data_IF_618957939660
#
_entry.id   IF_618957939660
#
_cell.length_a   1.000
_cell.length_b   1.000
_cell.length_c   1.000
_cell.angle_alpha   90.00
_cell.angle_beta   90.00
_cell.angle_gamma   90.00
#
_symmetry.space_group_name_H-M   'P 1'
#
loop_
_entity.id
_entity.type
_entity.pdbx_description
1 polymer ?
#
# COMPACT_ATOMS: atom_id res chain seq x y z
N UNK A 1 -1.40 22.82 -8.02
CA UNK A 1 -1.44 21.02 -7.29
C UNK A 1 -0.76 19.90 -7.83
N UNK A 2 -0.94 19.14 -6.81
CA UNK A 2 -0.19 17.74 -8.31
C UNK A 2 -1.52 17.18 -8.72
N UNK A 3 -1.20 16.35 -10.08
CA UNK A 3 -1.99 16.17 -10.79
C UNK A 3 -2.95 15.17 -10.58
N UNK A 4 -2.20 14.21 -9.64
CA UNK A 4 -2.24 12.72 -9.20
C UNK A 4 -2.83 12.45 -7.59
N UNK A 5 -3.77 11.78 -7.46
CA UNK A 5 -3.51 11.47 -5.59
C UNK A 5 -3.23 10.20 -5.18
N UNK A 6 -2.60 9.77 -4.68
CA UNK A 6 -2.09 8.46 -4.46
C UNK A 6 -2.66 8.07 -2.90
N UNK A 7 -3.39 6.81 -3.20
CA UNK A 7 -4.68 6.12 -2.29
C UNK A 7 -3.67 4.91 -1.48
N UNK A 8 -2.75 4.45 -0.48
CA UNK A 8 -2.67 3.11 -0.58
C UNK A 8 -3.87 2.03 -0.01
N UNK A 9 -3.67 1.10 -0.40
CA UNK A 9 -4.54 -0.05 -0.37
C UNK A 9 -4.25 -1.33 0.92
N UNK A 10 -3.77 -0.84 1.92
CA UNK A 10 -3.38 -1.68 3.20
C UNK A 10 -1.75 -2.42 3.00
N UNK A 11 -1.93 -3.08 3.99
CA UNK A 11 -0.94 -3.99 3.94
C UNK A 11 -0.33 -3.88 5.25
N UNK A 12 -0.60 -3.39 6.57
CA UNK A 12 -0.29 -4.27 7.41
C UNK A 12 1.31 -2.47 7.94
N UNK A 13 0.04 -1.22 7.80
CA UNK A 13 0.19 0.25 7.37
C UNK A 13 2.11 0.70 7.20
N UNK A 14 2.51 -0.14 6.07
CA UNK A 14 3.95 0.11 5.54
C UNK A 14 3.80 0.87 4.25
N UNK A 15 2.46 1.12 3.15
CA UNK A 15 2.94 1.62 2.49
C UNK A 15 2.16 3.14 2.58
N UNK A 16 1.12 2.89 4.12
CA UNK A 16 0.92 4.69 4.64
C UNK A 16 1.96 5.21 4.84
N UNK A 17 2.76 4.60 5.67
CA UNK A 17 4.53 4.87 6.24
C UNK A 17 5.23 5.37 4.75
N UNK A 18 5.47 4.45 4.23
CA UNK A 18 6.04 5.00 2.92
C UNK A 18 5.80 6.28 2.11
N UNK A 19 4.15 6.42 1.86
CA UNK A 19 3.70 7.62 1.24
C UNK A 19 3.79 8.39 2.01
N UNK A 20 3.47 8.57 3.68
CA UNK A 20 3.97 9.79 4.36
C UNK A 20 5.25 10.20 4.58
N UNK A 21 6.53 9.06 4.63
CA UNK A 21 7.58 9.58 4.17
C UNK A 21 7.88 10.35 2.90
N UNK A 22 7.45 10.16 1.98
CA UNK A 22 7.60 10.50 0.71
C UNK A 22 6.64 12.05 0.46
N UNK A 23 5.77 12.31 2.07
CA UNK A 23 4.69 13.52 1.34
C UNK A 23 3.71 13.32 0.49
N UNK A 24 3.48 11.97 -0.50
CA UNK A 24 2.61 11.72 -0.99
C UNK A 24 1.07 11.18 -0.44
N UNK A 25 0.90 10.92 0.59
CA UNK A 25 -0.53 10.87 1.24
C UNK A 25 -0.87 11.86 1.03
N UNK A 26 -2.26 11.84 0.25
CA UNK A 26 -3.25 12.95 0.20
C UNK A 26 -4.20 13.28 1.98
N UNK A 27 -4.67 11.56 2.57
CA UNK A 27 -4.91 12.11 3.46
C UNK A 27 -5.41 10.72 4.40
N UNK A 28 -5.44 10.62 5.52
CA UNK A 28 -5.99 9.25 6.38
C UNK A 28 -6.83 8.51 5.59
N UNK A 29 -6.80 7.37 4.99
CA UNK A 29 -8.02 6.29 4.54
C UNK A 29 -8.04 5.21 4.67
N UNK A 30 -8.84 4.82 4.91
CA UNK A 30 -9.26 3.28 5.77
C UNK A 30 -8.86 2.30 5.96
N UNK A 31 -8.51 1.69 4.86
CA UNK A 31 -6.82 0.89 4.50
C UNK A 31 -5.73 1.52 5.01
N UNK A 32 -5.38 2.20 5.38
CA UNK A 32 -4.18 2.93 6.09
C UNK A 32 -3.14 2.19 7.20
N UNK A 33 -4.14 1.45 8.03
CA UNK A 33 -4.39 1.06 9.01
C UNK A 33 -4.80 -0.56 9.69
N UNK A 34 -5.43 -1.43 8.92
CA UNK A 34 -5.42 -2.60 8.57
C UNK A 34 -4.97 -3.19 8.45
N UNK A 35 -4.73 -4.18 8.62
CA UNK A 35 -3.85 -5.50 8.34
C UNK A 35 -4.80 -6.26 7.70
N UNK A 36 -4.48 -6.21 6.03
CA UNK A 36 -5.30 -7.43 4.91
C UNK A 36 -3.59 -8.22 4.60
N UNK A 37 -3.18 -8.65 4.85
CA UNK A 37 -1.88 -8.97 4.06
C UNK A 37 -2.44 -10.35 3.70
N UNK A 38 -3.01 -11.02 4.61
CA UNK A 38 -3.51 -12.29 3.92
C UNK A 38 -4.78 -12.44 3.31
N UNK A 39 -5.83 -11.83 3.14
CA UNK A 39 -7.19 -11.75 2.29
C UNK A 39 -6.66 -10.85 1.42
N UNK A 40 -5.40 -10.44 1.76
CA UNK A 40 -5.07 -9.24 0.61
C UNK A 40 -5.95 -8.21 -0.43
N UNK A 41 -5.29 -8.10 -1.13
CA UNK A 41 -6.37 -7.04 -2.17
C UNK A 41 -7.97 -7.32 -2.36
N UNK A 42 -8.42 -8.68 -2.05
CA UNK A 42 -9.22 -9.50 -2.42
C UNK A 42 -10.24 -9.15 -1.66
N UNK A 43 -10.26 -9.10 0.08
CA UNK A 43 -11.11 -8.31 1.11
C UNK A 43 -11.03 -6.48 0.95
N UNK A 44 -10.26 -5.95 0.09
CA UNK A 44 -10.66 -4.28 -0.13
C UNK A 44 -11.56 -4.09 -1.31
N UNK A 45 -11.27 -4.78 -2.16
CA UNK A 45 -11.93 -4.92 -3.44
C UNK A 45 -13.42 -5.36 -3.45
N UNK A 46 -13.70 -6.24 -2.32
CA UNK A 46 -14.84 -6.19 -1.94
C UNK A 46 -15.89 -5.29 -1.00
N UNK A 47 -14.96 -4.91 0.30
CA UNK A 47 -15.13 -3.37 1.19
C UNK A 47 -15.89 -2.27 0.02
N UNK A 48 -14.76 -2.12 -1.21
CA UNK A 48 -15.18 -1.06 -2.18
C UNK A 48 -16.18 -1.66 -2.96
N UNK A 49 -16.49 -2.75 -3.07
CA UNK A 49 -17.56 -3.12 -4.22
C UNK A 49 -18.92 -3.22 -3.55
N UNK A 50 -19.14 -3.48 -2.30
CA UNK A 50 -20.00 -2.77 -1.56
C UNK A 50 -20.15 -1.53 -0.60
N UNK A 51 -19.28 -0.87 -1.22
CA UNK A 51 -19.69 0.49 -0.32
C UNK A 51 -19.27 0.85 0.93
N UNK A 52 -18.84 -0.67 1.69
CA UNK A 52 -18.29 -0.02 2.78
C UNK A 52 -19.67 -0.89 3.70
N UNK A 53 -20.48 -1.50 3.28
CA UNK A 53 -21.66 -1.59 4.08
C UNK A 53 -21.81 -2.90 5.14
N UNK A 54 -20.89 -3.42 4.84
CA UNK A 54 -20.66 -5.13 5.86
C UNK A 54 -19.21 -4.65 6.88
N UNK A 55 -18.78 -3.15 6.73
CA UNK A 55 -17.99 -3.00 7.53
C UNK A 55 -18.14 -1.71 8.53
N UNK A 56 -19.36 -1.33 8.36
CA UNK A 56 -19.96 0.39 8.97
C UNK A 56 -20.74 -0.43 10.42
N UNK A 57 -20.69 0.96 11.42
CA UNK A 57 -21.37 0.41 12.99
C UNK A 57 -20.62 -0.60 13.36
N UNK A 58 -20.91 -0.39 14.98
CA UNK A 58 -20.47 -1.47 16.05
C UNK A 58 -20.38 -3.11 15.69
N UNK A 59 -21.76 -3.20 14.98
CA UNK A 59 -22.22 -4.46 14.61
C UNK A 59 -21.27 -5.49 13.49
N UNK A 60 -20.49 -4.63 12.92
CA UNK A 60 -19.71 -5.68 11.62
C UNK A 60 -18.56 -5.71 12.44
N UNK A 61 -18.23 -5.56 13.42
CA UNK A 61 -16.81 -5.44 14.42
C UNK A 61 -17.03 -7.38 15.33
N UNK A 62 -16.15 -7.88 15.22
CA UNK A 62 -15.64 -8.98 16.50
C UNK A 62 -14.33 -8.73 16.62
N UNK A 63 -14.46 -9.46 18.25
CA UNK A 63 -13.10 -9.58 18.69
C UNK A 63 -12.75 -11.20 18.22
N UNK A 64 -11.45 -11.35 17.72
CA UNK A 64 -10.82 -13.09 17.78
C UNK A 64 -9.59 -13.23 17.68
N UNK A 65 -9.16 -14.30 18.00
CA UNK A 65 -7.79 -14.65 17.83
C UNK A 65 -7.60 -14.53 16.21
N UNK A 66 -5.90 -14.18 16.27
CA UNK A 66 -6.21 -13.36 14.67
C UNK A 66 -4.76 -14.26 14.36
N UNK A 67 -4.01 -14.89 13.61
CA UNK A 67 -3.08 -15.48 13.15
C UNK A 67 -1.82 -14.97 13.06
N UNK A 68 -1.44 -13.51 13.25
CA UNK A 68 -0.42 -12.41 13.02
C UNK A 68 -0.07 -12.05 14.97
N UNK A 69 -1.22 -12.30 15.70
CA UNK A 69 -0.79 -12.11 17.09
C UNK A 69 -1.14 -13.28 18.11
N UNK A 70 -0.56 -14.34 18.37
CA UNK A 70 -1.08 -15.57 18.66
C UNK A 70 -1.04 -15.52 20.38
N UNK A 71 -2.11 -15.39 20.71
CA UNK A 71 -2.20 -15.63 22.27
C UNK A 71 -3.01 -14.14 22.46
N UNK A 72 -3.60 -13.38 21.43
CA UNK A 72 -3.63 -11.59 21.48
C UNK A 72 -4.95 -11.70 20.82
N UNK A 73 -6.03 -11.29 21.54
CA UNK A 73 -7.23 -11.31 20.50
C UNK A 73 -7.53 -9.74 19.80
N UNK A 74 -7.71 -9.64 18.60
CA UNK A 74 -7.97 -8.74 17.31
C UNK A 74 -9.05 -8.24 17.02
N UNK A 75 -8.86 -6.58 16.81
CA UNK A 75 -10.60 -6.15 16.38
C UNK A 75 -10.98 -6.40 14.82
N UNK A 76 -11.67 -7.39 14.38
CA UNK A 76 -11.66 -7.95 13.04
C UNK A 76 -12.82 -7.22 13.03
N UNK A 77 -13.44 -7.44 11.29
CA UNK A 77 -14.14 -7.29 10.60
C UNK A 77 -15.01 -8.69 10.92
N UNK A 78 -16.53 -8.82 11.00
CA UNK A 78 -17.31 -10.27 10.98
C UNK A 78 -17.05 -10.92 9.75
N UNK A 79 -17.49 -9.87 8.56
CA UNK A 79 -17.42 -10.38 7.10
C UNK A 79 -16.00 -10.31 6.77
N UNK A 80 -14.74 -10.07 7.28
CA UNK A 80 -13.29 -10.11 6.80
C UNK A 80 -12.71 -10.51 7.86
N UNK A 81 -12.30 -11.68 8.30
CA UNK A 81 -12.27 -11.75 10.03
C UNK A 81 -10.32 -12.28 9.63
N UNK A 82 -10.02 -12.18 8.68
CA UNK A 82 -8.41 -11.96 8.44
C UNK A 82 -8.11 -10.46 8.67
N UNK A 83 -8.83 -9.75 7.95
CA UNK A 83 -8.77 -8.07 8.17
C UNK A 83 -9.01 -7.25 9.55
N UNK A 84 -7.50 -7.19 10.56
CA UNK A 84 -7.54 -6.63 11.45
C UNK A 84 -7.15 -5.02 11.60
N UNK A 85 -7.49 -4.36 12.66
CA UNK A 85 -7.09 -3.21 13.16
C UNK A 85 -5.79 -3.27 13.59
N UNK A 86 -4.97 -2.47 13.48
CA UNK A 86 -3.37 -2.66 13.91
C UNK A 86 -3.66 -1.52 15.14
N UNK A 87 -3.98 -0.24 15.25
CA UNK A 87 -3.93 0.22 15.96
C UNK A 87 -4.91 1.24 16.42
N UNK A 88 -6.00 0.78 16.65
CA UNK A 88 -7.21 1.22 16.87
C UNK A 88 -8.49 0.31 17.47
N UNK A 89 -9.37 0.47 18.47
CA UNK A 89 -10.16 -0.72 18.87
C UNK A 89 -11.64 0.27 18.20
N UNK A 90 -12.15 0.31 17.20
CA UNK A 90 -13.84 0.24 16.95
C UNK A 90 -14.77 0.08 17.55
N UNK A 91 -14.28 -1.00 18.27
CA UNK A 91 -15.53 -2.05 18.48
C UNK A 91 -15.93 -1.68 20.05
N UNK A 92 -14.58 -0.72 20.90
CA UNK A 92 -14.70 -0.45 22.36
C UNK A 92 -14.72 1.12 22.58
N UNK A 93 -14.12 1.81 21.38
CA UNK A 93 -14.18 3.62 21.16
C UNK A 93 -15.08 3.74 20.45
N UNK A 94 -16.21 5.13 20.63
CA UNK A 94 -16.60 5.21 19.55
C UNK A 94 -16.13 6.65 18.80
N UNK A 95 -15.26 7.07 19.29
CA UNK A 95 -13.75 8.43 18.91
C UNK A 95 -13.59 7.41 17.89
N UNK A 96 -12.76 6.05 17.67
CA UNK A 96 -12.13 5.13 16.68
C UNK A 96 -13.21 4.86 15.40
N UNK A 97 -14.35 4.36 16.13
CA UNK A 97 -15.20 3.77 14.71
C UNK A 97 -15.70 5.37 14.18
N UNK A 98 -16.16 6.45 14.98
CA UNK A 98 -16.43 7.52 13.79
C UNK A 98 -15.42 7.99 13.04
N UNK A 99 -14.39 7.89 13.47
CA UNK A 99 -13.20 8.56 12.58
C UNK A 99 -12.74 6.86 11.40
N UNK A 100 -12.85 6.02 11.94
CA UNK A 100 -13.19 5.02 10.58
C UNK A 100 -13.70 5.66 9.42
N UNK A 101 -14.93 5.39 9.91
CA UNK A 101 -16.46 5.66 8.93
C UNK A 101 -16.46 6.94 8.08
N UNK A 102 -15.76 7.88 8.48
CA UNK A 102 -15.59 9.20 7.91
C UNK A 102 -14.45 9.01 6.90
N UNK A 103 -13.47 8.05 7.05
CA UNK A 103 -12.75 7.71 6.07
C UNK A 103 -13.11 6.92 5.22
N UNK A 104 -13.85 5.94 5.37
CA UNK A 104 -14.59 5.45 4.56
C UNK A 104 -15.22 6.23 3.43
N UNK A 105 -16.36 7.57 4.14
CA UNK A 105 -17.23 8.61 3.50
C UNK A 105 -16.17 9.00 2.44
N UNK A 106 -14.97 9.60 3.40
CA UNK A 106 -13.89 10.23 2.66
C UNK A 106 -13.54 9.33 0.91
N UNK A 107 -13.03 7.82 1.08
CA UNK A 107 -13.03 7.09 -0.22
C UNK A 107 -14.21 7.16 -0.62
N UNK A 108 -15.29 6.81 -0.65
CA UNK A 108 -16.30 6.92 -1.18
C UNK A 108 -16.29 8.41 -2.16
N UNK A 109 -16.29 9.35 -1.53
CA UNK A 109 -16.22 10.67 -2.32
C UNK A 109 -15.50 10.82 -3.02
N UNK A 110 -13.85 10.30 -2.70
CA UNK A 110 -12.66 10.55 -3.44
C UNK A 110 -12.84 9.38 -4.90
N UNK A 111 -13.97 8.38 -4.70
CA UNK A 111 -13.67 7.31 -5.75
C UNK A 111 -15.19 8.05 -6.48
N UNK A 112 -16.09 8.43 -6.23
CA UNK A 112 -17.13 8.80 -7.05
C UNK A 112 -16.68 10.18 -8.08
N UNK A 113 -16.55 11.22 -7.06
CA UNK A 113 -16.22 12.73 -7.40
C UNK A 113 -14.31 13.39 -7.90
N UNK A 114 -13.55 12.51 -8.26
CA UNK A 114 -12.53 12.60 -8.24
C UNK A 114 -12.42 13.19 -9.65
N UNK A 115 -11.63 14.68 -9.90
CA UNK A 115 -10.94 15.00 -11.78
C UNK A 115 -9.61 14.30 -12.12
N UNK A 116 -9.08 13.90 -10.40
CA UNK A 116 -7.68 13.50 -10.52
C UNK A 116 -7.37 12.13 -10.59
N UNK A 117 -6.32 11.99 -11.60
CA UNK A 117 -5.95 10.81 -11.37
C UNK A 117 -5.65 9.82 -10.48
N UNK A 118 -5.93 8.58 -10.15
CA UNK A 118 -5.67 7.86 -8.67
C UNK A 118 -4.83 6.78 -8.67
N UNK A 119 -3.45 7.29 -8.24
CA UNK A 119 -2.63 6.27 -7.94
C UNK A 119 -3.09 5.14 -6.93
N UNK A 120 -3.48 4.03 -7.52
CA UNK A 120 -3.26 3.01 -6.07
C UNK A 120 -1.86 2.31 -5.97
N UNK A 121 -1.65 2.28 -4.42
CA UNK A 121 -0.49 1.34 -4.50
C UNK A 121 -1.18 -0.04 -3.03
N UNK A 122 -1.04 -0.51 -3.81
CA UNK A 122 -0.76 -2.00 -2.96
C UNK A 122 0.13 -2.66 -2.55
N UNK A 123 0.35 -3.60 -1.44
CA UNK A 123 1.02 -4.51 -0.51
C UNK A 123 1.28 -5.31 -0.51
N UNK A 124 1.72 -6.78 -0.60
CA UNK A 124 1.50 -8.32 -0.49
C UNK A 124 2.60 -8.57 0.03
N UNK A 125 3.28 -9.17 1.30
CA UNK A 125 4.21 -9.87 1.92
C UNK A 125 4.58 -11.37 1.35
N UNK A 126 4.95 -11.73 0.72
CA UNK A 126 5.36 -12.94 0.86
C UNK A 126 5.04 -14.66 1.86
N UNK A 127 5.77 -13.97 2.82
CA UNK A 127 6.11 -14.50 4.33
C UNK A 127 4.68 -14.09 4.97
N UNK A 128 3.52 -13.89 4.81
CA UNK A 128 2.52 -13.85 5.13
C UNK A 128 1.21 -14.61 5.16
N UNK A 129 1.28 -15.01 6.26
CA UNK A 129 -0.24 -15.98 6.25
C UNK A 129 -0.60 -17.03 7.10
N UNK A 130 -1.12 -17.51 8.08
CA UNK A 130 -1.30 -18.64 8.69
C UNK A 130 -0.22 -20.23 8.25
N UNK A 131 -0.48 -20.35 6.91
CA UNK A 131 0.39 -21.12 6.35
C UNK A 131 2.09 -21.01 6.37
N UNK A 132 2.37 -19.54 6.60
CA UNK A 132 3.89 -19.58 6.82
C UNK A 132 4.75 -19.30 8.44
N UNK A 133 3.16 -19.83 9.25
CA UNK A 133 3.91 -19.09 10.61
C UNK A 133 4.90 -20.43 10.93
N UNK A 134 4.82 -21.79 10.82
CA UNK A 134 5.64 -22.82 11.13
C UNK A 134 6.49 -23.66 10.03
N UNK A 135 6.62 -22.79 8.79
CA UNK A 135 7.39 -23.22 7.60
C UNK A 135 8.37 -21.86 7.21
N UNK A 136 9.07 -22.65 6.61
CA UNK A 136 9.88 -21.77 5.75
C UNK A 136 9.44 -21.69 4.32
N UNK A 137 9.46 -20.03 4.36
CA UNK A 137 9.21 -20.17 2.71
C UNK A 137 9.93 -20.05 1.94
N UNK A 138 9.51 -21.44 0.90
CA UNK A 138 9.73 -21.94 0.20
C UNK A 138 9.41 -20.61 -1.10
N UNK A 139 10.48 -21.51 -2.35
CA UNK A 139 9.95 -20.99 -3.74
C UNK A 139 8.81 -21.41 -4.22
N UNK A 140 7.84 -22.45 -4.13
CA UNK A 140 6.56 -22.78 -4.28
C UNK A 140 5.66 -21.58 -3.79
N UNK A 141 5.85 -21.19 -2.54
CA UNK A 141 5.29 -20.42 -1.47
C UNK A 141 5.31 -18.81 -2.48
N UNK A 142 5.93 -18.62 -2.77
CA UNK A 142 6.94 -17.43 -2.87
C UNK A 142 5.95 -17.40 -4.64
N UNK A 143 6.18 -18.46 -5.53
CA UNK A 143 4.98 -18.61 -6.69
C UNK A 143 3.47 -18.33 -6.64
N UNK A 144 3.21 -19.09 -5.61
CA UNK A 144 1.66 -19.14 -5.04
C UNK A 144 1.20 -17.43 -4.77
N UNK A 145 2.50 -16.96 -4.29
CA UNK A 145 1.99 -15.37 -3.21
C UNK A 145 2.50 -14.26 -4.87
N UNK A 146 2.84 -14.77 -5.94
CA UNK A 146 2.98 -13.89 -6.89
C UNK A 146 1.46 -14.28 -8.06
N UNK A 147 1.14 -15.29 -8.14
CA UNK A 147 0.13 -15.62 -8.45
C UNK A 147 -0.69 -15.00 -7.68
N UNK A 148 -1.39 -15.41 -6.45
CA UNK A 148 -2.46 -14.84 -5.71
C UNK A 148 -1.94 -13.00 -6.06
N UNK A 149 -1.06 -12.23 -6.08
CA UNK A 149 -0.75 -11.21 -6.22
C UNK A 149 -1.49 -10.69 -7.51
N UNK A 150 -1.09 -10.99 -8.62
CA UNK A 150 -1.85 -11.05 -10.08
C UNK A 150 -3.19 -10.97 -10.22
N UNK A 151 -3.97 -12.18 -9.26
CA UNK A 151 -5.16 -12.76 -9.70
C UNK A 151 -5.91 -11.25 -8.96
N UNK A 152 -5.56 -10.88 -7.76
CA UNK A 152 -6.27 -10.10 -6.89
C UNK A 152 -6.37 -8.45 -7.50
N UNK A 153 -4.74 -8.22 -8.11
CA UNK A 153 -4.51 -6.69 -8.53
C UNK A 153 -5.41 -6.53 -10.15
N UNK A 154 -6.16 -7.63 -10.94
CA UNK A 154 -6.61 -7.81 -11.76
C UNK A 154 -7.58 -7.53 -11.95
N UNK A 155 -8.19 -8.14 -10.10
CA UNK A 155 -9.74 -8.72 -9.89
C UNK A 155 -9.96 -7.00 -9.61
N UNK A 156 -9.09 -6.41 -8.86
CA UNK A 156 -9.41 -4.93 -8.54
C UNK A 156 -9.36 -3.93 -9.87
N UNK A 157 -8.41 -4.12 -10.60
CA UNK A 157 -8.80 -3.27 -11.69
C UNK A 157 -9.87 -3.62 -12.36
N UNK A 158 -10.43 -4.69 -12.40
CA UNK A 158 -11.90 -4.94 -13.37
C UNK A 158 -13.02 -4.76 -12.78
N UNK A 159 -13.23 -4.69 -11.17
CA UNK A 159 -13.82 -4.02 -10.48
C UNK A 159 -13.82 -2.49 -10.62
N UNK A 160 -12.76 -1.92 -10.41
CA UNK A 160 -12.89 -0.64 -10.24
C UNK A 160 -12.85 0.30 -11.40
N UNK A 161 -12.52 -0.33 -12.80
CA UNK A 161 -13.30 -0.23 -14.23
C UNK A 161 -14.15 -0.26 -14.42
N UNK A 162 -15.13 -1.51 -14.13
CA UNK A 162 -17.19 -1.72 -13.58
C UNK A 162 -17.63 -0.69 -13.36
N UNK A 163 -16.96 -0.56 -12.08
CA UNK A 163 -17.72 0.55 -11.04
C UNK A 163 -17.94 1.85 -11.02
N UNK A 164 -16.73 1.99 -11.46
CA UNK A 164 -16.04 3.74 -11.40
C UNK A 164 -15.52 4.20 -13.01
N UNK A 165 -16.30 3.74 -13.56
CA UNK A 165 -16.36 4.24 -15.30
C UNK A 165 -15.93 5.65 -15.80
N UNK A 166 -15.66 6.55 -15.17
CA UNK A 166 -15.59 8.16 -15.16
C UNK A 166 -14.21 8.04 -14.42
N UNK A 167 -13.46 7.08 -13.88
CA UNK A 167 -12.24 7.52 -12.60
C UNK A 167 -11.48 7.08 -13.56
N UNK A 168 -10.23 8.27 -13.84
CA UNK A 168 -8.91 7.83 -13.79
C UNK A 168 -7.72 7.12 -12.70
N UNK A 169 -7.89 5.80 -13.50
CA UNK A 169 -6.85 4.95 -12.49
C UNK A 169 -5.78 4.57 -12.82
N UNK A 170 -5.01 3.82 -12.06
CA UNK A 170 -3.32 3.06 -12.01
C UNK A 170 -3.59 2.36 -10.40
N UNK A 171 -3.02 1.18 -10.96
CA UNK A 171 -2.95 0.46 -9.29
C UNK A 171 -0.97 0.13 -9.45
N UNK A 172 -0.53 0.08 -8.58
CA UNK A 172 0.96 -0.24 -8.46
C UNK A 172 0.33 -1.41 -7.43
N UNK A 173 0.97 -2.70 -7.83
CA UNK A 173 0.93 -3.72 -6.94
C UNK A 173 2.30 -4.27 -6.68
N UNK A 174 2.35 -3.97 -5.25
CA UNK A 174 4.22 -4.54 -4.90
C UNK A 174 4.00 -5.89 -4.23
N UNK A 175 5.12 -6.48 -4.49
CA UNK A 175 5.77 -7.92 -3.94
C UNK A 175 6.49 -7.82 -2.56
N UNK A 176 6.54 -7.78 -1.68
CA UNK A 176 7.01 -7.69 -0.57
C UNK A 176 8.29 -9.48 -0.13
N UNK A 177 9.32 -9.27 -0.44
CA UNK A 177 10.11 -10.80 -0.09
C UNK A 177 11.35 -10.49 0.77
N UNK A 178 11.61 -11.32 1.60
CA UNK A 178 12.80 -11.40 2.18
C UNK A 178 14.13 -11.16 1.34
N UNK A 179 15.26 -10.40 1.59
CA UNK A 179 16.26 -10.27 0.97
C UNK A 179 17.11 -11.47 0.39
N UNK A 180 16.92 -12.32 1.27
CA UNK A 180 17.49 -13.72 0.84
C UNK A 180 17.02 -14.14 -0.77
N UNK A 181 15.61 -13.87 -0.83
CA UNK A 181 14.96 -14.36 -1.88
C UNK A 181 15.19 -13.18 -3.23
N UNK A 182 14.93 -12.17 -3.07
CA UNK A 182 15.06 -10.74 -3.91
C UNK A 182 16.61 -10.97 -4.38
N UNK A 183 17.60 -11.59 -3.59
CA UNK A 183 18.92 -11.71 -4.34
C UNK A 183 19.33 -13.19 -5.27
N UNK A 184 18.30 -13.81 -5.32
CA UNK A 184 18.14 -15.13 -5.90
C UNK A 184 18.24 -14.80 -7.56
N UNK A 185 19.39 -15.18 -8.13
CA UNK A 185 19.67 -14.48 -9.87
C UNK A 185 18.20 -14.91 -10.55
N UNK A 186 17.24 -15.73 -10.45
CA UNK A 186 16.34 -16.22 -10.97
C UNK A 186 14.78 -15.71 -10.38
N UNK A 187 15.12 -14.94 -9.58
CA UNK A 187 13.78 -14.73 -8.53
C UNK A 187 13.18 -13.52 -9.41
N UNK A 188 14.09 -12.18 -10.15
CA UNK A 188 13.35 -10.88 -11.15
C UNK A 188 12.81 -11.62 -12.37
N UNK A 189 13.48 -12.57 -13.16
CA UNK A 189 12.93 -13.39 -14.14
C UNK A 189 11.50 -14.25 -13.92
N UNK A 190 11.24 -15.01 -12.84
CA UNK A 190 10.17 -15.88 -12.66
C UNK A 190 9.36 -14.53 -12.12
N UNK A 191 9.26 -13.80 -11.72
CA UNK A 191 8.07 -12.66 -10.88
C UNK A 191 7.50 -12.07 -12.24
N UNK A 192 8.72 -11.34 -13.02
CA UNK A 192 8.34 -10.85 -14.57
C UNK A 192 7.44 -11.68 -15.03
N UNK A 193 8.31 -13.25 -15.28
CA UNK A 193 7.16 -14.28 -15.93
C UNK A 193 5.86 -14.85 -15.78
N UNK A 194 5.79 -14.64 -14.52
CA UNK A 194 4.74 -14.90 -13.63
C UNK A 194 3.27 -14.06 -13.88
N UNK A 195 3.98 -12.64 -13.47
CA UNK A 195 2.95 -11.37 -13.68
C UNK A 195 2.47 -10.78 -15.17
N UNK A 196 3.36 -11.38 -16.02
CA UNK A 196 3.36 -10.96 -17.43
C UNK A 196 1.60 -11.61 -17.97
N UNK A 197 1.35 -12.55 -17.28
CA UNK A 197 0.12 -12.95 -17.54
C UNK A 197 -1.08 -12.16 -17.06
N UNK A 198 -1.18 -11.22 -16.18
CA UNK A 198 -2.05 -10.20 -15.39
C UNK A 198 -1.72 -9.10 -15.54
N UNK A 199 -1.23 -9.03 -16.65
CA UNK A 199 -0.40 -7.64 -17.33
C UNK A 199 -2.35 -6.93 -17.96
N UNK A 200 -2.25 -5.79 -17.97
CA UNK A 200 -3.75 -4.83 -17.91
C UNK A 200 -3.34 -3.53 -18.06
N UNK A 201 -3.96 -2.85 -18.66
CA UNK A 201 -3.60 -1.41 -18.46
C UNK A 201 -4.17 -0.33 -17.44
N UNK A 202 -3.01 -0.12 -17.17
CA UNK A 202 -3.22 0.91 -15.23
C UNK A 202 -2.84 -0.35 -14.60
N UNK A 203 -2.27 -1.61 -14.75
CA UNK A 203 -1.36 -2.55 -13.80
C UNK A 203 -0.20 -2.75 -13.66
N UNK A 204 0.50 -1.76 -12.92
CA UNK A 204 1.71 -2.71 -12.81
C UNK A 204 2.25 -3.60 -11.29
N UNK A 205 3.46 -3.86 -11.58
CA UNK A 205 3.83 -4.95 -10.42
C UNK A 205 5.14 -4.38 -10.32
N UNK A 206 5.71 -4.64 -9.67
CA UNK A 206 6.88 -4.56 -8.49
C UNK A 206 6.96 -5.32 -7.41
N UNK A 207 8.58 -5.37 -6.60
CA UNK A 207 9.17 -5.84 -5.84
C UNK A 207 10.08 -5.15 -4.94
N UNK A 208 9.81 -4.88 -3.36
CA UNK A 208 10.53 -4.39 -2.25
C UNK A 208 11.02 -5.45 -1.79
N UNK A 209 12.35 -5.02 -0.72
CA UNK A 209 12.35 -6.28 0.44
C UNK A 209 11.84 -5.47 1.37
N UNK A 210 11.40 -7.10 2.24
CA UNK A 210 10.76 -6.79 3.60
C UNK A 210 10.99 -6.03 4.96
N UNK A 211 9.76 -5.11 5.01
CA UNK A 211 10.13 -3.91 5.86
C UNK A 211 11.44 -4.92 6.70
N UNK A 212 12.37 -4.03 7.71
CA UNK A 212 13.36 -4.41 8.56
C UNK A 212 12.60 -3.65 9.57
N UNK A 213 12.32 -4.42 10.80
CA UNK A 213 11.96 -4.15 11.73
C UNK A 213 13.42 -3.96 13.00
N UNK A 214 13.54 -2.88 13.40
CA UNK A 214 14.24 -2.55 14.56
C UNK A 214 15.71 -1.88 13.90
N UNK A 215 16.33 -1.99 12.83
CA UNK A 215 16.95 -1.67 12.17
C UNK A 215 16.85 -0.37 11.41
N UNK A 216 18.00 0.56 11.76
CA UNK A 216 17.71 2.43 11.13
C UNK A 216 18.41 2.08 9.87
N UNK A 217 19.57 1.07 9.72
CA UNK A 217 20.32 1.07 8.44
C UNK A 217 19.59 0.62 7.37
N UNK A 218 19.35 -0.92 7.73
CA UNK A 218 17.97 -1.30 6.58
C UNK A 218 16.82 -0.69 6.45
N UNK A 219 16.22 0.01 7.10
CA UNK A 219 15.19 0.81 6.88
C UNK A 219 15.36 2.23 5.96
N UNK A 220 16.67 2.97 6.22
CA UNK A 220 17.01 3.49 5.04
C UNK A 220 17.20 2.63 3.98
N UNK A 221 17.57 1.77 3.95
CA UNK A 221 17.36 1.12 2.27
C UNK A 221 16.39 0.94 1.92
N UNK A 222 15.81 0.36 2.83
CA UNK A 222 13.95 0.04 2.35
C UNK A 222 13.23 1.33 1.90
N UNK A 223 13.34 2.60 2.17
CA UNK A 223 12.62 3.37 1.78
C UNK A 223 13.40 3.79 0.77
N UNK A 224 14.81 3.77 0.62
CA UNK A 224 15.29 3.73 -0.95
C UNK A 224 14.53 3.02 -1.76
N UNK A 225 14.18 2.25 -1.72
CA UNK A 225 14.07 0.95 -2.75
C UNK A 225 12.36 1.34 -2.78
N UNK A 226 11.68 1.42 -1.99
CA UNK A 226 10.09 2.28 -2.24
C UNK A 226 10.54 3.15 -2.97
N UNK A 227 11.19 4.42 -2.63
CA UNK A 227 11.38 5.65 -3.67
C UNK A 227 11.83 5.00 -4.89
N UNK A 228 12.66 4.41 -5.28
CA UNK A 228 12.99 3.79 -6.51
C UNK A 228 11.90 3.24 -7.05
N UNK A 229 11.12 2.32 -6.82
CA UNK A 229 9.57 1.81 -7.47
C UNK A 229 8.57 2.79 -7.16
N UNK A 230 8.21 3.53 -6.35
CA UNK A 230 7.14 5.11 -6.67
C UNK A 230 7.53 5.97 -7.98
N UNK A 231 9.10 5.99 -8.48
CA UNK A 231 9.15 7.24 -9.28
C UNK A 231 9.53 6.11 -10.58
N UNK A 232 9.57 4.90 -10.44
CA UNK A 232 9.81 4.22 -12.16
C UNK A 232 8.38 3.90 -12.59
N UNK A 233 7.66 3.57 -11.89
CA UNK A 233 6.24 3.56 -11.86
C UNK A 233 5.26 5.33 -11.99
N UNK A 234 6.08 5.99 -11.57
CA UNK A 234 5.56 7.45 -11.92
C UNK A 234 4.54 7.86 -10.56
N UNK A 235 4.59 7.47 -9.92
CA UNK A 235 3.69 7.69 -8.15
C UNK A 235 4.30 8.86 -7.61
N UNK A 236 5.82 9.05 -8.14
CA UNK A 236 6.53 10.13 -7.31
C UNK A 236 7.65 10.65 -8.34
N UNK A 237 7.53 11.81 -8.34
CA UNK A 237 7.88 12.50 -9.29
C UNK A 237 9.45 12.85 -8.45
N UNK A 238 10.79 13.27 -9.12
CA UNK A 238 12.28 13.66 -8.79
C UNK A 238 12.10 14.96 -7.73
N UNK A 239 10.81 15.55 -8.07
CA UNK A 239 10.32 16.96 -6.99
C UNK A 239 10.19 16.33 -6.01
N UNK A 240 9.11 15.73 -5.81
CA UNK A 240 8.73 14.94 -4.13
C UNK A 240 9.57 14.42 -3.43
N UNK A 241 10.58 13.38 -4.15
CA UNK A 241 11.77 12.97 -3.65
C UNK A 241 12.84 13.97 -3.10
N UNK A 242 13.14 15.16 -3.88
CA UNK A 242 13.62 16.16 -3.10
C UNK A 242 13.05 17.03 -1.58
N UNK A 243 11.49 16.96 -1.70
CA UNK A 243 10.88 17.38 -0.15
C UNK A 243 11.17 16.45 1.00
N UNK A 244 11.50 15.48 0.74
CA UNK A 244 11.19 14.59 1.71
C UNK A 244 12.65 14.56 2.69
N UNK A 245 13.74 15.01 1.95
CA UNK A 245 15.11 15.26 2.75
C UNK A 245 14.89 16.45 3.79
N UNK A 246 15.42 16.56 5.09
CA UNK A 246 14.91 17.01 6.08
C UNK A 246 15.97 18.62 5.85
N UNK A 247 15.35 19.28 6.36
CA UNK A 247 15.60 20.78 5.99
C UNK A 247 17.06 21.31 6.09
N UNK A 248 17.86 20.55 7.28
CA UNK A 248 19.30 20.30 7.17
C UNK A 248 19.76 19.50 5.50
N UNK A 249 19.81 18.69 4.91
CA UNK A 249 19.88 18.26 4.24
C UNK A 249 19.66 19.33 2.88
N UNK A 250 18.86 19.67 2.66
CA UNK A 250 17.70 20.63 1.51
C UNK A 250 18.67 21.82 1.80
N UNK A 251 19.48 22.55 2.98
CA UNK A 251 20.26 23.80 2.66
C UNK A 251 21.85 23.10 2.19
N UNK A 252 22.18 22.10 2.05
CA UNK A 252 23.51 21.20 1.54
C UNK A 252 23.44 20.98 -0.01
N UNK A 253 22.20 20.53 -0.25
CA UNK A 253 21.44 19.88 -1.66
C UNK A 253 21.51 21.36 -2.85
N UNK A 254 20.88 22.30 -1.88
CA UNK A 254 20.54 23.75 -2.58
C UNK A 254 22.32 24.39 -2.70
N UNK A 255 23.64 23.91 -2.03
CA UNK A 255 24.49 24.53 -1.90
C UNK A 255 25.11 23.60 -3.54
N UNK A 256 25.01 22.21 -3.62
CA UNK A 256 25.31 21.40 -4.79
C UNK A 256 24.72 21.44 -6.02
N UNK A 257 23.93 21.87 -6.02
CA UNK A 257 22.91 22.26 -7.33
C UNK A 257 23.81 23.29 -8.04
N UNK A 258 24.11 23.08 -9.26
CA UNK A 258 25.38 24.20 -9.83
C UNK A 258 23.81 25.66 -10.37
N UNK A 259 24.83 26.51 -10.26
CA UNK A 259 24.07 28.06 -10.07
C UNK A 259 23.36 28.44 -11.40
N UNK A 260 23.57 27.27 -12.41
CA UNK A 260 22.84 27.43 -13.87
C UNK A 260 21.08 26.90 -13.64
N UNK A 261 20.73 26.48 -12.24
CA UNK A 261 19.65 25.94 -12.43
C UNK A 261 19.07 26.29 -11.01
N UNK A 262 19.83 27.67 -10.49
CA UNK A 262 19.30 28.71 -9.87
C UNK A 262 18.30 29.85 -10.17
N UNK A 263 17.53 29.25 -11.32
CA UNK A 263 16.94 30.29 -11.76
C UNK A 263 15.65 31.16 -11.31
N UNK A 264 15.88 32.51 -10.64
CA UNK A 264 14.45 33.44 -10.30
C UNK A 264 13.62 32.94 -9.25
N UNK A 265 13.38 33.05 -8.38
CA UNK A 265 12.45 33.47 -7.16
C UNK A 265 12.48 34.39 -6.69
N UNK A 266 13.18 35.38 -6.82
CA UNK A 266 12.73 37.15 -6.41
C UNK A 266 12.28 38.23 -7.73
N UNK A 267 11.20 38.53 -7.73
CA UNK A 267 10.67 39.42 -8.66
C UNK A 267 8.74 39.66 -8.45
N UNK A 268 9.13 40.67 -7.43
CA UNK A 268 7.53 41.10 -7.02
C UNK A 268 6.54 40.35 -6.43
#
# INVERSE_FOLDING_TARGET
MRKQMVISLGGGCDVAMILNHFQLRHSSLPFDWLWNLHDGLGSVTSMLRSGFDDVRGVGAYSQLSHYRWPGQRSIVFRAYPHVAHVHTNPLENPKALTTFERRMDRMSELLEGSRREIAFVYYRQASEGPETLDHQVDESIIDERIRRLGTESRDFVEMMSSRYRSLSFRLLSVLSVDEVHLNTPSFTERFECIVDDYATQGLRFDTVVSRPEGDRTANKLWQKQWGAVLRRNGVMSRADQIKSFPLSAKRRLRQMVPKRFRKNSSGH
#
